data_IF_508756303878
#
_entry.id   IF_508756303878
#
_cell.length_a   1.000
_cell.length_b   1.000
_cell.length_c   1.000
_cell.angle_alpha   90.00
_cell.angle_beta   90.00
_cell.angle_gamma   90.00
#
_symmetry.space_group_name_H-M   'P 1'
#
loop_
_entity.id
_entity.type
_entity.pdbx_description
1 polymer ?
#
# COMPACT_ATOMS: atom_id res chain seq x y z
N UNK A 1 -11.43 16.69 -16.25
CA UNK A 1 -10.80 15.66 -15.24
C UNK A 1 -9.91 16.29 -14.59
N UNK A 2 -9.29 16.63 -13.21
CA UNK A 2 -8.20 16.86 -12.03
C UNK A 2 -7.88 16.13 -11.33
N UNK A 3 -6.62 15.80 -10.89
CA UNK A 3 -5.99 15.04 -9.62
C UNK A 3 -5.44 16.21 -8.66
N UNK A 4 -6.16 16.11 -7.71
CA UNK A 4 -5.91 17.30 -6.40
C UNK A 4 -5.67 16.25 -5.27
N UNK A 5 -4.44 16.87 -4.65
CA UNK A 5 -3.87 16.37 -3.46
C UNK A 5 -4.51 16.73 -2.03
N UNK A 6 -5.43 15.46 -1.09
CA UNK A 6 -5.94 15.44 -0.10
C UNK A 6 -5.09 15.26 0.86
N UNK A 7 -4.95 16.31 2.27
CA UNK A 7 -3.72 15.90 3.14
C UNK A 7 -4.15 14.94 4.06
N UNK A 8 -3.20 14.13 4.56
CA UNK A 8 -4.22 12.94 5.79
C UNK A 8 -4.07 14.12 7.23
N UNK A 9 -5.16 13.89 7.86
CA UNK A 9 -5.22 14.82 9.28
C UNK A 9 -4.62 13.88 10.00
N UNK A 10 -3.74 14.54 10.87
CA UNK A 10 -2.48 13.90 11.49
C UNK A 10 -1.05 13.74 10.87
N UNK A 11 -0.39 13.21 11.95
CA UNK A 11 1.28 12.65 10.54
C UNK A 11 1.72 11.57 10.53
N UNK A 12 0.88 10.90 9.15
CA UNK A 12 1.20 9.40 8.08
C UNK A 12 2.68 9.20 8.54
N UNK A 13 2.72 7.75 9.25
CA UNK A 13 4.20 7.10 9.18
C UNK A 13 4.11 5.97 9.47
N UNK A 14 4.91 4.79 9.58
CA UNK A 14 4.69 3.64 10.29
C UNK A 14 3.93 3.16 10.81
N UNK A 15 2.99 1.93 11.17
CA UNK A 15 2.30 2.01 12.51
C UNK A 15 1.74 2.72 12.46
N UNK A 16 1.12 4.05 12.00
CA UNK A 16 0.26 4.52 12.29
C UNK A 16 -1.31 4.70 11.53
N UNK A 17 -2.30 5.23 12.32
CA UNK A 17 -3.53 5.64 11.25
C UNK A 17 -3.77 6.94 10.91
N UNK A 18 -4.54 7.53 9.88
CA UNK A 18 -4.52 8.73 9.35
C UNK A 18 -6.08 8.59 8.55
N UNK A 19 -6.98 9.49 8.92
CA UNK A 19 -8.05 9.72 8.22
C UNK A 19 -7.63 11.38 7.15
N UNK A 20 -8.09 10.63 5.86
CA UNK A 20 -8.12 11.94 4.89
C UNK A 20 -9.80 12.23 4.56
N UNK A 21 -10.11 13.44 4.83
CA UNK A 21 -11.16 13.77 4.78
C UNK A 21 -11.63 14.60 3.16
N UNK A 22 -12.44 14.24 2.65
CA UNK A 22 -12.27 14.18 0.90
C UNK A 22 -12.96 15.73 1.06
N UNK A 23 -12.01 16.47 -0.03
CA UNK A 23 -12.53 17.57 -0.19
C UNK A 23 -13.41 17.53 -1.25
N UNK A 24 -14.36 19.03 -1.39
CA UNK A 24 -15.60 19.08 -2.60
C UNK A 24 -14.76 19.86 -3.46
N UNK A 25 -14.11 19.10 -3.93
CA UNK A 25 -13.33 20.46 -5.62
C UNK A 25 -13.91 20.19 -6.68
N UNK A 26 -14.64 19.16 -6.69
CA UNK A 26 -15.72 18.26 -8.05
C UNK A 26 -16.53 18.03 -8.02
N UNK A 27 -17.03 17.89 -8.94
CA UNK A 27 -18.91 16.53 -8.57
C UNK A 27 -19.02 15.41 -8.65
N UNK A 28 -18.14 14.66 -9.11
CA UNK A 28 -18.00 13.41 -8.70
C UNK A 28 -16.63 13.13 -8.86
N UNK A 29 -16.15 11.95 -8.02
CA UNK A 29 -14.65 11.32 -7.95
C UNK A 29 -14.72 10.02 -8.43
N UNK A 30 -13.76 9.72 -9.29
CA UNK A 30 -12.89 8.64 -9.64
C UNK A 30 -12.03 7.83 -9.15
N UNK A 31 -11.28 8.41 -9.76
CA UNK A 31 -9.72 7.84 -8.74
C UNK A 31 -9.25 8.31 -7.69
N UNK A 32 -8.28 7.38 -7.02
CA UNK A 32 -7.72 7.15 -6.00
C UNK A 32 -6.43 6.88 -5.38
N UNK A 33 -5.51 7.78 -5.29
CA UNK A 33 -4.04 7.38 -5.77
C UNK A 33 -3.42 7.82 -3.96
N UNK A 34 -2.61 6.44 -3.07
CA UNK A 34 -1.84 6.69 -1.87
C UNK A 34 -0.27 7.16 -2.59
N UNK A 35 0.15 8.57 -2.15
CA UNK A 35 0.71 8.97 -2.21
C UNK A 35 2.03 8.55 -1.39
N UNK A 36 2.89 7.71 -1.19
CA UNK A 36 3.77 7.63 -0.41
C UNK A 36 5.16 7.94 -0.62
N UNK A 37 6.02 8.47 0.34
CA UNK A 37 7.12 8.66 -0.18
C UNK A 37 8.65 8.34 1.36
N UNK A 38 9.10 6.98 1.04
CA UNK A 38 10.15 5.90 1.32
C UNK A 38 11.34 7.10 1.41
N UNK A 39 11.47 7.02 3.01
CA UNK A 39 13.32 7.41 2.93
C UNK A 39 14.39 6.50 2.84
N UNK A 40 15.29 7.59 2.11
CA UNK A 40 16.49 6.92 2.40
C UNK A 40 17.03 5.97 3.11
N UNK A 41 17.57 4.66 2.29
CA UNK A 41 17.76 4.36 3.52
C UNK A 41 19.57 3.63 3.05
N UNK A 42 20.65 3.82 3.65
CA UNK A 42 22.34 4.02 4.18
C UNK A 42 22.95 3.17 4.86
N UNK A 43 23.43 2.36 4.65
CA UNK A 43 24.32 1.06 5.23
C UNK A 43 25.48 1.64 5.95
N UNK A 44 25.55 2.00 7.16
CA UNK A 44 26.81 2.67 7.95
C UNK A 44 27.53 1.87 8.28
N UNK A 45 29.15 2.11 8.69
CA UNK A 45 30.28 1.55 9.39
C UNK A 45 29.45 0.68 10.80
N UNK A 46 29.13 1.86 11.53
CA UNK A 46 28.38 1.26 13.01
C UNK A 46 27.45 0.06 12.43
N UNK A 47 26.72 -0.61 11.72
CA UNK A 47 25.70 -1.16 11.38
C UNK A 47 26.58 -2.74 11.83
N UNK A 48 27.81 -2.58 11.65
CA UNK A 48 28.93 -3.57 11.44
C UNK A 48 28.81 -4.59 10.24
N UNK A 49 30.20 -4.90 10.25
CA UNK A 49 30.64 -5.85 8.96
C UNK A 49 29.63 -6.84 8.31
N UNK A 50 29.29 -6.99 7.31
CA UNK A 50 28.50 -7.47 6.58
C UNK A 50 26.73 -7.33 6.76
N UNK A 51 26.38 -6.16 7.28
CA UNK A 51 25.54 -5.62 7.93
C UNK A 51 24.62 -5.66 6.27
N UNK A 52 22.98 -5.61 5.79
CA UNK A 52 22.27 -5.69 4.94
C UNK A 52 21.06 -5.24 5.25
N UNK A 53 20.47 -4.58 4.61
CA UNK A 53 18.95 -4.42 4.48
C UNK A 53 18.44 -4.41 2.80
N UNK A 54 16.86 -4.43 2.86
CA UNK A 54 16.11 -4.56 1.41
C UNK A 54 14.88 -4.27 2.00
N UNK A 55 13.55 -3.64 0.88
CA UNK A 55 12.59 -3.36 1.34
C UNK A 55 11.82 -4.63 0.67
N UNK A 56 10.73 -5.04 1.30
CA UNK A 56 10.02 -5.99 0.50
C UNK A 56 9.44 -6.38 -0.44
N UNK A 57 9.00 -6.93 -1.65
CA UNK A 57 8.63 -6.74 -2.59
C UNK A 57 7.48 -6.20 -2.94
N UNK A 58 6.95 -5.90 -3.64
CA UNK A 58 5.81 -5.25 -3.80
C UNK A 58 5.29 -3.95 -2.22
N UNK A 59 6.29 -3.31 -2.17
CA UNK A 59 6.29 -2.36 -0.66
C UNK A 59 4.89 -1.46 -0.68
N UNK A 60 4.61 -1.08 -2.18
CA UNK A 60 3.66 -0.32 -1.92
C UNK A 60 1.91 -0.79 -1.51
N UNK A 61 1.25 -2.04 -1.65
CA UNK A 61 1.01 -3.11 -1.25
C UNK A 61 0.90 -3.30 0.12
N UNK A 62 2.22 -3.34 0.49
CA UNK A 62 2.80 -4.29 1.98
C UNK A 62 2.31 -2.74 2.73
N UNK A 63 2.28 -1.77 2.35
CA UNK A 63 2.47 -0.31 2.95
C UNK A 63 1.37 0.15 3.79
N UNK A 64 -0.06 -0.81 3.13
CA UNK A 64 -0.96 -0.72 3.56
C UNK A 64 -1.86 -1.39 4.64
N UNK A 65 -1.66 -1.66 5.35
CA UNK A 65 -2.64 -2.38 6.58
C UNK A 65 -4.18 -2.34 6.14
N UNK A 66 -4.51 -1.44 6.26
CA UNK A 66 -5.45 -1.26 5.13
C UNK A 66 -5.92 0.11 5.12
N UNK A 67 -7.08 -0.57 4.54
CA UNK A 67 -7.83 1.45 3.86
C UNK A 67 -9.22 1.12 3.74
N UNK A 68 -10.18 2.20 4.25
CA UNK A 68 -11.70 1.85 4.49
C UNK A 68 -12.20 3.62 3.92
N UNK A 69 -13.40 3.00 3.48
CA UNK A 69 -14.46 4.15 2.72
C UNK A 69 -15.50 4.98 3.74
N UNK A 70 -16.08 5.81 4.50
CA UNK A 70 -16.78 5.95 5.28
C UNK A 70 -17.48 7.02 4.72
N UNK A 71 -18.84 6.84 4.47
CA UNK A 71 -19.80 8.17 4.17
C UNK A 71 -21.03 8.55 5.16
N UNK A 72 -20.74 9.61 5.57
CA UNK A 72 -21.65 9.70 6.51
C UNK A 72 -21.49 9.38 7.99
N UNK A 73 -20.32 8.62 8.13
CA UNK A 73 -20.34 8.29 9.37
C UNK A 73 -20.47 6.45 9.44
N UNK A 74 -20.67 6.18 8.30
CA UNK A 74 -21.10 4.61 7.83
C UNK A 74 -19.99 4.14 7.07
N UNK A 75 -18.88 3.08 7.85
CA UNK A 75 -17.98 2.07 6.92
C UNK A 75 -18.66 1.80 5.53
N UNK A 76 -18.75 1.73 4.23
CA UNK A 76 -18.86 1.18 3.20
C UNK A 76 -18.02 0.02 2.74
N UNK A 77 -16.70 0.25 2.52
CA UNK A 77 -16.08 -0.97 2.16
C UNK A 77 -14.66 -0.58 2.72
N UNK A 78 -13.58 -1.93 3.12
CA UNK A 78 -12.79 -2.15 3.22
C UNK A 78 -11.72 -3.03 2.40
N UNK A 79 -10.39 -2.43 2.52
CA UNK A 79 -9.84 -3.07 1.69
C UNK A 79 -8.35 -3.67 2.52
N UNK A 80 -7.39 -4.53 2.77
CA UNK A 80 -5.96 -4.34 2.70
C UNK A 80 -4.92 -4.76 1.59
N UNK A 81 -3.87 -4.41 2.18
CA UNK A 81 -2.77 -5.14 1.32
C UNK A 81 -2.76 -6.54 0.37
N UNK A 82 -2.73 -7.17 1.07
CA UNK A 82 -3.47 -8.58 0.73
C UNK A 82 -4.01 -8.15 -0.86
N UNK A 83 -5.59 -8.19 -0.47
CA UNK A 83 -6.73 -7.97 -1.62
C UNK A 83 -5.93 -6.65 -2.67
N UNK A 84 -5.18 -5.87 -2.63
CA UNK A 84 -4.59 -4.68 -3.39
C UNK A 84 -3.50 -6.05 -4.61
N UNK A 85 -2.53 -6.46 -3.97
CA UNK A 85 -2.20 -7.44 -4.21
C UNK A 85 -2.76 -8.44 -5.38
N UNK A 86 -3.50 -9.50 -4.44
CA UNK A 86 -4.49 -10.46 -6.04
C UNK A 86 -4.96 -9.38 -6.27
N UNK A 87 -5.91 -8.47 -6.22
CA UNK A 87 -6.35 -8.13 -7.29
C UNK A 87 -5.90 -7.79 -8.74
N UNK A 88 -4.59 -7.03 -8.14
CA UNK A 88 -3.74 -6.91 -9.08
C UNK A 88 -2.95 -7.97 -9.82
N UNK A 89 -2.89 -9.09 -9.52
CA UNK A 89 -2.53 -10.33 -10.35
C UNK A 89 -3.62 -10.82 -10.95
N UNK A 90 -5.13 -10.62 -10.59
CA UNK A 90 -5.79 -11.33 -11.33
C UNK A 90 -6.36 -10.24 -12.46
N UNK A 91 -6.00 -8.93 -12.26
CA UNK A 91 -6.71 -8.09 -12.90
C UNK A 91 -5.59 -6.71 -13.89
N UNK A 92 -4.08 -7.34 -13.86
CA UNK A 92 -3.76 -6.07 -14.25
C UNK A 92 -3.06 -6.52 -15.71
N UNK A 93 -3.38 -5.70 -16.78
CA UNK A 93 -3.14 -6.01 -18.13
C UNK A 93 -1.80 -6.35 -18.44
N UNK A 94 -1.01 -7.09 -19.49
CA UNK A 94 0.27 -7.13 -19.51
C UNK A 94 1.15 -6.09 -19.99
N UNK A 95 0.41 -5.41 -20.47
CA UNK A 95 0.88 -4.14 -20.88
C UNK A 95 1.31 -3.34 -20.12
N UNK A 96 0.20 -2.85 -19.08
CA UNK A 96 0.68 -2.45 -17.82
C UNK A 96 1.36 -2.88 -16.69
N UNK A 97 1.68 -4.00 -17.01
CA UNK A 97 2.64 -4.63 -15.36
C UNK A 97 4.13 -3.87 -15.23
N UNK A 98 4.86 -3.57 -15.76
CA UNK A 98 5.77 -2.82 -15.92
C UNK A 98 5.94 -1.23 -15.14
N UNK A 99 4.92 -0.86 -16.02
CA UNK A 99 4.42 0.44 -15.29
C UNK A 99 3.35 0.69 -13.81
N UNK A 100 2.91 -0.25 -13.53
CA UNK A 100 2.29 -0.52 -12.46
C UNK A 100 3.29 -0.84 -11.37
N UNK A 101 4.30 -1.78 -11.58
CA UNK A 101 5.14 -2.54 -10.39
C UNK A 101 6.05 -1.26 -10.63
N UNK A 102 6.59 0.08 -11.18
CA UNK A 102 7.21 1.02 -10.65
C UNK A 102 6.27 1.58 -9.51
N UNK A 103 5.44 2.06 -9.94
CA UNK A 103 4.27 3.11 -9.57
C UNK A 103 3.90 2.57 -7.51
N UNK A 104 4.30 1.22 -7.43
CA UNK A 104 3.98 0.22 -5.93
C UNK A 104 5.23 -0.21 -5.44
N UNK A 105 6.58 0.37 -6.47
CA UNK A 105 8.01 0.27 -5.56
C UNK A 105 8.33 -1.38 -5.65
N UNK A 106 8.06 -2.30 -6.46
CA UNK A 106 8.42 -3.09 -7.03
C UNK A 106 9.79 -2.94 -8.24
N UNK A 107 10.76 -2.50 -7.45
CA UNK A 107 11.64 -2.14 -8.90
C UNK A 107 13.07 -2.56 -7.49
N UNK A 108 13.92 -2.74 -8.34
CA UNK A 108 15.61 -3.63 -8.38
C UNK A 108 15.99 -2.61 -7.20
N UNK A 109 15.67 -1.22 -6.98
CA UNK A 109 16.22 -0.28 -6.51
C UNK A 109 15.87 -0.44 -4.91
N UNK A 110 14.81 -1.10 -4.83
CA UNK A 110 14.00 -1.10 -3.42
C UNK A 110 14.37 -2.29 -2.70
N UNK A 111 13.81 -3.41 -3.62
CA UNK A 111 14.13 -5.10 -3.50
C UNK A 111 15.29 -5.73 -3.33
N UNK A 112 16.54 -5.74 -4.40
CA UNK A 112 17.84 -5.76 -4.08
C UNK A 112 18.11 -6.12 -2.66
N UNK A 113 19.18 -6.65 -2.11
CA UNK A 113 20.18 -6.53 -1.07
C UNK A 113 20.84 -5.51 -1.05
N UNK A 114 21.11 -4.78 -0.08
CA UNK A 114 21.99 -3.86 0.40
C UNK A 114 22.90 -4.98 0.87
N UNK A 115 24.05 -4.48 0.73
CA UNK A 115 25.67 -4.67 1.46
C UNK A 115 26.49 -3.66 1.77
N UNK A 116 27.05 -3.07 2.95
CA UNK A 116 27.72 -2.73 3.71
C UNK A 116 29.59 -2.75 2.83
N UNK A 117 29.94 -1.47 2.24
CA UNK A 117 31.05 -2.05 1.35
C UNK A 117 30.71 -1.52 -0.07
N UNK A 118 29.66 -1.27 -0.44
CA UNK A 118 28.99 -1.34 -1.88
C UNK A 118 29.21 0.39 -1.98
N UNK A 119 29.27 1.22 -3.36
CA UNK A 119 29.47 2.34 -3.55
C UNK A 119 27.70 2.79 -2.90
N UNK A 120 28.24 3.90 -2.52
CA UNK A 120 27.10 4.49 -1.74
C UNK A 120 26.26 5.76 -1.78
N UNK A 121 25.23 6.31 -1.28
CA UNK A 121 24.75 7.16 -1.15
C UNK A 121 25.08 8.55 -0.21
N UNK A 122 25.04 9.71 0.24
CA UNK A 122 25.14 10.43 1.27
C UNK A 122 24.23 9.78 2.70
N UNK A 123 24.84 10.00 3.65
CA UNK A 123 24.41 9.70 5.43
C UNK A 123 22.87 10.18 5.20
N UNK A 124 22.16 11.13 4.66
CA UNK A 124 21.29 11.35 4.87
C UNK A 124 19.91 10.90 4.28
N UNK A 125 18.46 10.29 5.59
CA UNK A 125 17.35 10.17 5.39
C UNK A 125 16.73 11.16 3.91
N UNK A 126 16.94 12.09 3.74
CA UNK A 126 16.47 12.83 2.36
C UNK A 126 17.50 12.94 1.94
N UNK A 127 17.51 12.75 0.44
CA UNK A 127 17.81 13.45 -0.81
C UNK A 127 19.27 12.92 -1.04
N UNK A 128 19.18 11.81 -2.60
CA UNK A 128 20.43 11.11 -3.59
C UNK A 128 20.27 11.23 -4.68
N UNK A 129 20.93 11.21 -5.57
CA UNK A 129 20.65 10.63 -7.00
C UNK A 129 20.33 9.68 -7.09
N UNK A 130 19.23 9.06 -7.87
CA UNK A 130 18.83 7.79 -8.12
C UNK A 130 20.33 7.03 -8.78
N UNK A 131 21.18 6.07 -8.37
CA UNK A 131 21.83 4.57 -8.93
C UNK A 131 21.37 4.33 -10.41
N UNK A 132 22.04 4.56 -11.02
CA UNK A 132 21.46 3.62 -12.55
C UNK A 132 22.56 2.19 -11.89
N UNK A 133 21.74 1.15 -12.37
CA UNK A 133 21.66 -0.13 -12.41
C UNK A 133 23.01 -0.95 -12.41
N UNK A 134 22.70 -1.82 -11.79
CA UNK A 134 23.66 -3.15 -11.57
C UNK A 134 25.48 -3.21 -10.79
N UNK A 135 25.42 -1.71 -9.79
CA UNK A 135 26.30 -2.00 -9.15
C UNK A 135 25.67 -2.45 -7.22
N UNK A 136 26.40 -3.35 -6.81
CA UNK A 136 26.41 -3.94 -5.29
C UNK A 136 26.18 -2.71 -4.32
N UNK A 137 24.94 -1.77 -4.14
CA UNK A 137 25.06 -0.17 -3.56
C UNK A 137 25.29 -0.73 -1.91
N UNK A 138 25.53 0.23 -1.47
CA UNK A 138 24.97 -0.05 0.02
C UNK A 138 23.80 1.44 0.12
N UNK A 139 23.37 1.28 -0.46
CA UNK A 139 22.25 2.14 -0.35
C UNK A 139 20.38 2.14 -1.47
N UNK A 140 19.77 2.30 -0.07
CA UNK A 140 18.15 2.34 -1.20
C UNK A 140 17.90 3.43 -1.38
N UNK A 141 17.55 4.40 -2.54
CA UNK A 141 16.89 5.85 -3.05
C UNK A 141 16.14 6.04 -1.91
N UNK A 142 15.30 7.94 -2.07
CA UNK A 142 14.29 7.66 -1.59
C UNK A 142 13.58 7.36 -2.56
N UNK A 143 11.83 7.13 -2.42
CA UNK A 143 11.16 6.74 -3.88
C UNK A 143 9.61 7.16 -3.78
N UNK A 144 8.84 6.84 -4.55
CA UNK A 144 7.50 7.90 -4.19
C UNK A 144 6.78 6.98 -4.83
N UNK A 145 5.96 6.21 -3.64
CA UNK A 145 5.28 5.48 -4.69
C UNK A 145 3.84 6.02 -4.54
N UNK A 146 2.66 5.54 -5.52
CA UNK A 146 1.66 5.71 -6.17
C UNK A 146 0.92 4.75 -6.44
N UNK A 147 0.17 4.28 -4.94
CA UNK A 147 -0.74 3.13 -4.59
C UNK A 147 -2.33 2.95 -5.16
N UNK A 148 -2.72 3.12 -6.60
CA UNK A 148 -4.10 3.23 -6.75
C UNK A 148 -5.07 2.07 -6.02
N UNK A 149 -6.51 3.19 -5.15
CA UNK A 149 -7.38 2.13 -4.31
C UNK A 149 -8.11 1.90 -5.49
N UNK A 150 -8.49 0.57 -4.83
CA UNK A 150 -9.70 -0.29 -5.77
C UNK A 150 -10.99 -0.17 -5.61
N UNK A 151 -11.13 0.77 -5.19
CA UNK A 151 -12.68 0.82 -4.44
C UNK A 151 -13.48 1.07 -5.73
N UNK A 152 -14.93 0.11 -5.54
CA UNK A 152 -16.03 0.81 -6.68
C UNK A 152 -15.70 1.48 -7.61
N UNK A 153 -15.79 3.11 -7.39
CA UNK A 153 -15.87 4.30 -8.02
C UNK A 153 -14.38 4.23 -8.70
N UNK A 154 -13.35 3.70 -8.73
CA UNK A 154 -12.33 3.49 -8.57
C UNK A 154 -11.97 3.13 -9.74
N UNK A 155 -12.89 1.30 -9.92
CA UNK A 155 -12.92 0.53 -10.67
C UNK A 155 -13.29 1.31 -12.63
N UNK A 156 -14.44 1.66 -11.79
CA UNK A 156 -15.77 1.81 -13.07
C UNK A 156 -15.81 3.69 -13.10
N UNK A 157 -15.69 3.91 -14.14
CA UNK A 157 -15.90 5.93 -14.38
C UNK A 157 -17.55 5.80 -14.51
N UNK A 158 -18.20 4.71 -15.00
CA UNK A 158 -19.73 4.93 -14.94
C UNK A 158 -20.27 5.06 -13.13
N UNK A 159 -19.74 4.19 -11.96
CA UNK A 159 -19.75 4.17 -10.83
C UNK A 159 -19.07 5.38 -9.91
N UNK A 160 -18.42 6.22 -10.51
CA UNK A 160 -17.82 7.47 -10.14
C UNK A 160 -18.65 8.48 -8.99
N UNK A 161 -18.35 8.73 -7.60
CA UNK A 161 -18.82 9.20 -6.54
C UNK A 161 -19.41 9.98 -6.75
N UNK A 162 -20.44 10.39 -6.48
CA UNK A 162 -21.66 11.86 -6.71
C UNK A 162 -20.87 12.55 -5.36
N UNK A 163 -20.05 13.07 -5.21
CA UNK A 163 -20.09 14.23 -4.12
C UNK A 163 -20.95 14.79 -4.08
N UNK A 164 -21.57 16.07 -5.07
CA UNK A 164 -22.97 17.09 -5.35
C UNK A 164 -24.12 16.16 -4.91
N UNK A 165 -24.28 14.80 -5.06
CA UNK A 165 -25.51 14.35 -4.52
C UNK A 165 -25.39 14.19 -2.85
N UNK A 166 -23.88 13.77 -1.87
CA UNK A 166 -23.90 13.84 -1.11
C UNK A 166 -23.33 15.16 -0.02
N UNK A 167 -24.23 15.78 -0.67
CA UNK A 167 -23.75 17.72 0.45
C UNK A 167 -23.55 17.50 2.12
N UNK A 168 -24.73 16.79 2.24
CA UNK A 168 -25.16 16.77 3.97
C UNK A 168 -23.69 15.52 4.72
N UNK A 169 -23.32 14.80 3.57
CA UNK A 169 -22.43 13.38 4.33
C UNK A 169 -20.88 13.64 3.74
N UNK A 170 -19.71 13.50 4.71
CA UNK A 170 -18.42 13.47 4.61
C UNK A 170 -18.40 12.63 3.72
N UNK A 171 -17.41 12.24 3.01
CA UNK A 171 -16.94 11.51 2.51
C UNK A 171 -15.57 11.24 3.26
N UNK A 172 -14.72 10.15 3.93
CA UNK A 172 -13.51 9.89 4.71
C UNK A 172 -12.70 8.62 4.43
N UNK A 173 -11.93 8.74 4.07
CA UNK A 173 -10.79 7.67 3.43
C UNK A 173 -9.87 7.33 5.17
N UNK A 174 -10.16 6.52 5.79
CA UNK A 174 -9.00 5.79 6.68
C UNK A 174 -8.46 5.00 6.37
N UNK A 175 -7.45 5.21 6.43
CA UNK A 175 -5.60 4.11 6.43
C UNK A 175 -5.29 4.12 7.60
N UNK A 176 -4.70 2.75 7.63
CA UNK A 176 -3.80 2.37 8.51
C UNK A 176 -2.43 1.43 7.61
N UNK A 177 -1.51 2.77 8.36
CA UNK A 177 0.05 2.10 7.60
C UNK A 177 0.44 0.95 8.55
N UNK A 178 1.17 0.23 7.99
CA UNK A 178 1.66 -1.39 8.09
C UNK A 178 3.02 -0.96 9.50
N UNK A 179 3.36 -1.42 9.74
CA UNK A 179 4.55 -1.82 11.02
C UNK A 179 5.70 -1.73 10.20
N UNK A 180 6.38 -1.18 10.42
CA UNK A 180 8.19 -1.16 9.59
C UNK A 180 8.67 -2.63 9.64
N UNK A 181 8.19 -3.12 10.74
CA UNK A 181 8.82 -4.58 11.14
C UNK A 181 8.15 -5.50 9.37
N UNK A 182 6.92 -5.44 9.06
CA UNK A 182 6.72 -5.93 7.72
C UNK A 182 7.08 -5.67 6.57
N UNK A 183 7.67 -5.09 6.23
CA UNK A 183 8.27 -3.79 5.41
C UNK A 183 9.46 -3.88 4.90
N UNK A 184 10.02 -4.38 5.34
CA UNK A 184 11.93 -4.50 5.72
C UNK A 184 12.36 -5.38 6.17
N UNK A 185 13.45 -6.55 5.33
CA UNK A 185 14.02 -6.75 5.88
C UNK A 185 15.96 -6.88 6.45
N UNK A 186 15.99 -6.33 7.39
CA UNK A 186 17.21 -5.89 7.70
C UNK A 186 18.52 -7.61 8.47
N UNK A 187 19.57 -7.46 8.75
CA UNK A 187 20.68 -7.84 9.01
C UNK A 187 21.40 -6.59 9.78
N UNK A 188 21.91 -7.16 11.06
CA UNK A 188 23.11 -5.82 11.20
C UNK A 188 23.86 -7.06 12.51
N UNK A 189 25.29 -6.73 12.32
CA UNK A 189 26.19 -7.83 12.90
C UNK A 189 26.74 -6.59 14.18
N UNK A 190 25.92 -5.58 14.58
CA UNK A 190 26.06 -5.05 15.23
C UNK A 190 25.75 -5.61 16.81
N UNK A 191 25.67 -4.75 17.89
CA UNK A 191 25.19 -5.23 19.79
C UNK A 191 23.12 -5.30 19.12
N UNK A 192 22.93 -4.28 18.34
CA UNK A 192 21.48 -4.37 17.85
C UNK A 192 21.50 -5.05 16.38
N UNK A 193 20.55 -6.70 16.29
CA UNK A 193 20.26 -7.41 14.87
C UNK A 193 19.65 -6.28 14.59
N UNK A 194 18.88 -5.30 14.65
CA UNK A 194 17.72 -4.41 14.15
C UNK A 194 18.22 -2.91 13.67
N UNK A 195 19.70 -2.61 13.60
CA UNK A 195 19.48 -1.12 14.23
C UNK A 195 19.33 -0.14 12.77
N UNK A 196 19.59 -0.91 11.25
CA UNK A 196 19.12 -0.73 10.30
C UNK A 196 17.92 -0.18 10.60
N UNK A 197 16.51 -0.92 10.90
CA UNK A 197 15.09 -1.19 10.62
C UNK A 197 14.83 0.17 11.96
N UNK A 198 15.57 0.02 12.76
CA UNK A 198 15.95 1.20 14.28
C UNK A 198 15.73 2.32 13.65
N UNK A 199 16.69 2.97 12.79
CA UNK A 199 17.23 4.09 12.20
C UNK A 199 16.15 4.58 11.16
N UNK A 200 15.60 3.60 10.41
CA UNK A 200 14.81 3.69 9.20
C UNK A 200 13.62 4.44 9.86
N UNK A 201 12.90 3.77 10.90
CA UNK A 201 11.83 3.89 11.65
C UNK A 201 12.27 5.43 12.48
N UNK A 202 13.12 5.84 13.12
CA UNK A 202 13.46 7.15 13.09
C UNK A 202 13.37 8.32 12.08
N UNK A 203 13.79 7.99 10.84
CA UNK A 203 13.53 8.88 9.79
C UNK A 203 11.94 9.03 9.46
N UNK A 204 11.15 7.90 9.75
CA UNK A 204 10.04 8.32 9.23
C UNK A 204 9.27 7.80 7.69
N UNK A 205 8.35 7.78 7.50
CA UNK A 205 7.86 8.25 6.23
C UNK A 205 8.09 9.46 5.96
N UNK A 206 8.60 10.46 4.72
CA UNK A 206 9.40 11.44 4.23
C UNK A 206 8.23 12.33 3.80
N UNK A 207 6.78 11.66 3.20
CA UNK A 207 5.77 12.41 2.88
C UNK A 207 4.53 10.88 2.57
N UNK A 208 3.60 11.71 2.92
CA UNK A 208 2.46 10.56 2.42
C UNK A 208 1.06 11.91 2.27
N UNK A 209 0.17 11.41 1.42
CA UNK A 209 -0.81 12.27 1.04
C UNK A 209 -1.65 10.98 -0.03
N UNK A 210 -3.22 11.92 0.29
CA UNK A 210 -3.96 10.81 -1.09
C UNK A 210 -4.48 12.00 -2.44
N UNK A 211 -3.90 11.49 -3.34
CA UNK A 211 -4.61 12.64 -5.02
C UNK A 211 -5.69 11.71 -4.96
N UNK A 212 -6.65 12.65 -5.53
CA UNK A 212 -8.23 12.37 -5.77
C UNK A 212 -8.86 13.01 -7.32
N UNK A 213 -8.66 11.88 -7.75
CA UNK A 213 -9.32 12.36 -9.55
C UNK A 213 -10.64 13.12 -9.58
N UNK A 214 -10.89 13.85 -9.50
CA UNK A 214 -12.46 15.15 -9.53
C UNK A 214 -12.55 14.81 -10.93
N UNK A 215 -14.02 14.68 -11.21
CA UNK A 215 -14.52 15.11 -12.33
C UNK A 215 -15.49 16.07 -12.37
N UNK A 216 -15.54 17.51 -13.58
CA UNK A 216 -16.17 18.37 -13.52
C UNK A 216 -17.63 18.06 -14.35
N UNK A 217 -19.05 18.45 -13.65
CA UNK A 217 -19.88 18.36 -14.96
C UNK A 217 -20.18 19.47 -15.45
N UNK A 218 -21.21 19.33 -16.27
CA UNK A 218 -22.29 21.13 -16.99
C UNK A 218 -23.36 20.94 -15.61
N UNK A 219 -23.75 22.70 -16.78
CA UNK A 219 -24.60 22.64 -15.76
C UNK A 219 -26.22 21.86 -15.48
N UNK A 220 -26.21 21.29 -16.82
CA UNK A 220 -27.23 20.43 -16.61
C UNK A 220 -27.06 19.44 -16.36
N UNK A 221 -26.02 18.93 -16.34
CA UNK A 221 -25.77 17.41 -15.80
C UNK A 221 -25.72 17.67 -13.84
N UNK A 222 -25.01 18.82 -14.06
CA UNK A 222 -24.94 18.63 -12.53
C UNK A 222 -26.38 19.53 -11.58
N UNK A 223 -27.17 20.00 -12.66
CA UNK A 223 -28.92 20.00 -11.93
C UNK A 223 -29.57 18.49 -11.76
N UNK A 224 -29.05 17.44 -12.47
CA UNK A 224 -29.82 16.14 -12.90
C UNK A 224 -29.22 15.41 -11.35
N UNK A 225 -27.80 15.71 -11.20
CA UNK A 225 -27.07 14.64 -10.41
C UNK A 225 -27.52 15.22 -9.23
N UNK A 226 -28.39 16.43 -8.73
CA UNK A 226 -28.29 16.80 -7.60
C UNK A 226 -29.92 16.99 -7.15
N UNK A 227 -30.66 16.77 -8.39
CA UNK A 227 -32.37 16.58 -7.79
C UNK A 227 -32.63 15.31 -7.88
N UNK A 228 -32.02 14.61 -8.72
CA UNK A 228 -32.84 13.15 -9.01
C UNK A 228 -32.10 11.99 -7.84
N UNK A 229 -32.60 10.92 -7.32
CA UNK A 229 -32.33 10.12 -6.57
C UNK A 229 -31.25 9.18 -7.19
N UNK A 230 -30.16 9.02 -6.73
CA UNK A 230 -29.29 7.92 -7.47
C UNK A 230 -29.48 6.62 -6.50
N UNK A 231 -29.34 5.33 -7.04
CA UNK A 231 -28.83 3.82 -7.01
C UNK A 231 -28.11 3.53 -7.80
N UNK A 232 -26.78 2.57 -7.25
CA UNK A 232 -25.64 2.58 -7.13
C UNK A 232 -26.07 0.88 -6.81
N UNK A 233 -25.43 0.33 -7.78
CA UNK A 233 -24.71 -1.54 -7.14
C UNK A 233 -23.69 -1.36 -7.34
N UNK A 234 -23.20 -1.64 -6.64
CA UNK A 234 -21.73 -1.61 -5.42
C UNK A 234 -21.49 -3.15 -5.62
N UNK A 235 -19.97 -3.42 -5.80
CA UNK A 235 -19.01 -4.52 -5.34
C UNK A 235 -18.26 -4.14 -4.71
N UNK A 236 -18.33 -4.62 -3.30
CA UNK A 236 -17.39 -4.55 -1.51
C UNK A 236 -17.35 -6.02 -1.41
N UNK A 237 -16.08 -5.38 -0.58
CA UNK A 237 -15.04 -7.22 -0.42
C UNK A 237 -15.51 -7.09 1.13
N UNK A 238 -15.89 -8.55 0.88
CA UNK A 238 -16.25 -9.38 2.57
C UNK A 238 -15.48 -10.48 2.41
N UNK A 239 -14.15 -9.78 3.49
CA UNK A 239 -13.35 -10.92 3.97
C UNK A 239 -13.55 -11.32 5.24
N UNK A 240 -13.08 -12.71 5.51
CA UNK A 240 -13.54 -13.33 6.68
C UNK A 240 -12.36 -13.74 7.69
N UNK A 241 -11.19 -13.24 7.21
CA UNK A 241 -10.41 -13.22 7.71
C UNK A 241 -9.34 -14.60 7.53
N UNK A 242 -7.99 -15.02 8.20
CA UNK A 242 -6.93 -15.92 7.97
C UNK A 242 -7.26 -17.60 9.06
N UNK A 243 -7.24 -18.09 8.30
CA UNK A 243 -7.70 -19.51 9.09
C UNK A 243 -6.47 -20.52 8.93
N UNK A 244 -6.20 -21.31 10.41
CA UNK A 244 -5.27 -21.83 9.98
C UNK A 244 -5.36 -23.09 10.07
N UNK A 245 -4.42 -23.63 8.61
CA UNK A 245 -4.45 -24.96 8.45
C UNK A 245 -3.57 -25.88 8.92
N UNK A 246 -3.89 -27.34 9.44
CA UNK A 246 -2.86 -27.93 10.37
C UNK A 246 -3.46 -29.18 9.20
N UNK A 247 -4.42 -29.46 9.01
CA UNK A 247 -4.58 -31.15 8.27
C UNK A 247 -4.77 -30.77 6.75
N UNK A 248 -4.57 -32.12 6.58
CA UNK A 248 -4.98 -32.78 5.22
C UNK A 248 -5.91 -32.19 4.55
N UNK A 249 -7.17 -32.22 5.42
CA UNK A 249 -8.45 -31.96 5.09
C UNK A 249 -9.28 -30.79 6.33
N UNK A 250 -9.44 -30.22 5.64
CA UNK A 250 -9.92 -29.01 6.72
C UNK A 250 -11.41 -28.36 6.01
N UNK A 251 -12.23 -28.12 6.90
CA UNK A 251 -13.64 -27.33 6.74
C UNK A 251 -13.67 -26.20 7.23
N UNK A 252 -13.79 -24.84 6.15
CA UNK A 252 -13.55 -23.38 6.68
C UNK A 252 -15.36 -23.54 6.01
N UNK A 253 -15.77 -22.58 7.31
CA UNK A 253 -16.94 -21.73 7.40
C UNK A 253 -17.27 -19.90 6.81
N UNK A 254 -17.62 -20.02 5.75
CA UNK A 254 -17.65 -18.84 5.65
C UNK A 254 -19.30 -18.07 5.51
N UNK A 255 -18.78 -17.01 6.45
CA UNK A 255 -19.80 -15.96 6.93
C UNK A 255 -19.64 -14.62 6.40
N UNK A 256 -20.74 -14.88 4.69
CA UNK A 256 -21.03 -13.36 4.49
C UNK A 256 -22.47 -12.87 4.63
N UNK A 257 -22.24 -11.35 5.01
CA UNK A 257 -23.20 -10.92 4.92
C UNK A 257 -24.28 -10.28 3.77
N UNK A 258 -23.89 -10.40 2.65
CA UNK A 258 -24.16 -9.98 0.97
C UNK A 258 -24.08 -10.88 -0.31
N UNK A 259 -24.78 -11.32 -0.75
CA UNK A 259 -24.62 -12.07 -2.42
C UNK A 259 -23.61 -12.04 -2.47
N UNK A 260 -23.02 -13.18 -2.90
CA UNK A 260 -21.48 -13.70 -3.04
C UNK A 260 -20.76 -13.33 -4.62
N UNK A 261 -20.74 -12.52 -5.95
CA UNK A 261 -20.30 -12.93 -6.92
C UNK A 261 -19.57 -13.38 -7.48
N UNK A 262 -18.18 -13.51 -6.71
CA UNK A 262 -17.06 -14.52 -6.78
C UNK A 262 -16.22 -14.80 -5.37
N UNK A 263 -15.88 -15.94 -4.86
CA UNK A 263 -14.97 -16.09 -4.47
C UNK A 263 -12.89 -16.47 -4.60
N UNK A 264 -12.42 -15.71 -3.68
CA UNK A 264 -11.05 -15.70 -4.03
C UNK A 264 -10.50 -16.01 -2.64
N UNK A 265 -9.54 -16.95 -2.65
CA UNK A 265 -8.75 -17.54 -1.42
C UNK A 265 -7.24 -17.86 -2.02
N UNK A 266 -6.26 -17.43 -0.96
CA UNK A 266 -5.18 -18.21 -1.10
C UNK A 266 -4.65 -18.45 0.03
N UNK A 267 -3.47 -19.02 -0.11
CA UNK A 267 -2.64 -20.32 0.93
C UNK A 267 -1.30 -19.73 0.87
N UNK A 268 -1.07 -19.21 2.33
CA UNK A 268 -0.04 -18.99 2.83
C UNK A 268 1.09 -20.09 3.52
N UNK A 269 2.39 -20.38 3.33
CA UNK A 269 2.98 -20.64 4.50
C UNK A 269 3.81 -19.91 5.38
N UNK A 270 3.73 -20.36 6.86
CA UNK A 270 3.96 -19.74 7.76
C UNK A 270 5.16 -19.33 7.69
N UNK A 271 6.53 -20.03 7.43
CA UNK A 271 8.20 -19.57 7.05
C UNK A 271 8.03 -18.89 6.04
N UNK A 272 6.79 -18.40 5.08
CA UNK A 272 7.43 -17.37 4.36
C UNK A 272 6.49 -15.85 4.69
N UNK A 273 5.80 -16.18 6.01
CA UNK A 273 5.64 -14.49 6.36
C UNK A 273 5.70 -14.15 8.08
N UNK A 274 6.54 -15.59 8.26
CA UNK A 274 7.02 -15.12 10.03
C UNK A 274 8.04 -13.98 9.70
N UNK A 275 8.23 -13.11 10.78
CA UNK A 275 9.36 -11.87 11.08
C UNK A 275 10.52 -12.52 11.77
N UNK A 276 10.40 -13.55 12.71
CA UNK A 276 10.95 -14.29 13.97
C UNK A 276 11.92 -15.02 13.48
N UNK A 277 12.31 -15.64 11.92
CA UNK A 277 12.88 -16.93 11.91
C UNK A 277 14.19 -17.07 12.09
N UNK A 278 14.88 -16.10 12.89
CA UNK A 278 16.16 -15.73 13.61
C UNK A 278 17.22 -16.26 12.85
N UNK A 279 17.06 -16.97 11.13
CA UNK A 279 17.91 -17.79 9.96
C UNK A 279 18.01 -16.01 9.37
N UNK A 280 19.73 -16.45 9.44
CA UNK A 280 20.21 -15.20 8.43
C UNK A 280 20.07 -15.61 6.77
N UNK A 281 18.78 -15.48 6.54
CA UNK A 281 18.80 -15.95 5.05
C UNK A 281 17.52 -15.00 4.48
N UNK A 282 17.80 -13.27 3.40
CA UNK A 282 16.88 -12.62 3.25
C UNK A 282 15.95 -13.02 2.40
N UNK A 283 15.97 -14.38 1.95
CA UNK A 283 15.15 -14.95 1.07
C UNK A 283 13.86 -15.71 1.72
N UNK A 284 14.11 -16.04 2.99
CA UNK A 284 13.25 -17.29 4.20
C UNK A 284 12.64 -16.01 5.08
N UNK A 285 11.32 -16.18 4.87
CA UNK A 285 10.10 -14.98 5.86
C UNK A 285 10.23 -13.87 5.16
N UNK A 286 9.18 -12.80 5.92
CA UNK A 286 8.75 -11.64 5.12
C UNK A 286 8.66 -11.76 3.70
N UNK A 287 7.94 -12.61 3.01
CA UNK A 287 7.67 -12.96 1.98
C UNK A 287 5.62 -12.89 1.95
N UNK A 288 5.19 -11.48 2.34
CA UNK A 288 3.46 -11.57 2.42
C UNK A 288 2.62 -12.51 1.58
N UNK A 289 3.32 -11.96 -0.11
CA UNK A 289 2.55 -12.25 -1.54
C UNK A 289 3.55 -13.55 -2.11
N UNK A 290 3.85 -13.94 -1.33
CA UNK A 290 4.25 -15.63 -1.74
C UNK A 290 3.12 -16.77 -1.23
N UNK A 291 2.23 -16.77 -2.68
CA UNK A 291 1.45 -17.79 -2.22
C UNK A 291 1.50 -19.01 -3.09
N UNK A 292 3.55 -19.35 -3.38
CA UNK A 292 3.60 -20.50 -4.11
C UNK A 292 4.61 -21.53 -3.37
N UNK A 293 4.66 -22.94 -3.53
CA UNK A 293 5.73 -24.05 -3.04
C UNK A 293 6.94 -23.33 -3.04
#
# INVERSE_FOLDING_TARGET
>A
MESIENPFNGAPNFGKKVTCTIQRNGDLIHRMYLQATLPQVSLQPSDGSGAQFRWLNWIGHNIVNYVEIEIGGQRIDKHYGDWLHIWNELTQEPGKQAGYAKMVGNVPELTNLLYQGGSGCDNDCYGGEPLTSEVITSCSPMYTLYIPLQFWFCRNPGLALPLIALQYHEVRINLEFNSLNNLCWDFSNSNDQHAIRNRVGQCGLAAASLYVDYIYLDTDERRKFAQVSHEYLIDVLQFTGGESITSSANKLKLNFNHPCKELVWVVQRDSYVSCDDGVINPWKGQQPFNYSD
#
